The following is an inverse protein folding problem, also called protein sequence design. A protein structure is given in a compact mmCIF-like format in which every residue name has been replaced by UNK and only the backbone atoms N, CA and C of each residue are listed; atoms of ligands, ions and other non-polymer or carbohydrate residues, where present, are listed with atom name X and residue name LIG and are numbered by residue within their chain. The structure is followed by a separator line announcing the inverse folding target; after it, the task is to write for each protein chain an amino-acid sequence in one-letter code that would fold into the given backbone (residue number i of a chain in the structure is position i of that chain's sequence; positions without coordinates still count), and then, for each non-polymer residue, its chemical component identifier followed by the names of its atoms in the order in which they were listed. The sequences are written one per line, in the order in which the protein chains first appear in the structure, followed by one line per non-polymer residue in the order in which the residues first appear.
data_IF_074594571000
#
_entry.id   IF_074594571000
#
_cell.length_a   1.000
_cell.length_b   1.000
_cell.length_c   1.000
_cell.angle_alpha   90.00
_cell.angle_beta   90.00
_cell.angle_gamma   90.00
#
_symmetry.space_group_name_H-M   'P 1'
#
loop_
_entity.id
_entity.type
_entity.pdbx_description
1 polymer ?
#
# COMPACT_ATOMS: atom_id res chain seq x y z
N UNK A 1 -1.63 -0.73 -9.15
CA UNK A 1 -2.18 -0.59 -8.51
C UNK A 1 -2.61 -1.59 -7.73
N UNK A 2 -3.42 -1.44 -6.45
CA UNK A 2 -4.02 -1.93 -5.63
C UNK A 2 -5.10 -1.46 -5.11
N UNK A 3 -6.14 -2.41 -4.93
CA UNK A 3 -7.61 -2.52 -4.45
C UNK A 3 -7.19 -1.81 -3.04
N UNK A 4 -8.40 -1.03 -2.86
CA UNK A 4 -8.39 -0.27 -1.26
C UNK A 4 -9.72 -0.25 -0.75
N UNK A 5 -10.40 -0.56 0.56
CA UNK A 5 -11.93 -0.21 0.70
C UNK A 5 -11.15 1.09 1.10
N UNK A 6 -12.36 1.83 0.49
CA UNK A 6 -12.62 3.53 0.82
C UNK A 6 -14.25 3.28 1.68
N UNK A 7 -14.49 3.50 2.93
CA UNK A 7 -15.09 3.85 3.64
C UNK A 7 -15.57 4.98 4.47
N UNK A 8 -16.78 5.57 4.26
CA UNK A 8 -16.87 6.86 4.97
C UNK A 8 -18.36 7.01 5.24
N UNK A 9 -18.52 7.87 6.88
CA UNK A 9 -19.57 8.10 7.39
C UNK A 9 -19.97 6.54 8.16
N UNK A 10 -20.18 6.62 9.40
CA UNK A 10 -20.67 5.44 10.47
C UNK A 10 -22.14 5.17 10.03
N UNK A 11 -22.15 3.80 10.14
CA UNK A 11 -23.47 3.02 10.46
C UNK A 11 -23.97 3.57 12.18
N UNK A 12 -25.52 4.81 11.32
CA UNK A 12 -26.11 4.68 12.67
C UNK A 12 -26.93 3.13 13.06
N UNK A 13 -26.54 2.83 14.49
CA UNK A 13 -26.98 1.59 15.06
C UNK A 13 -28.34 1.26 14.62
N UNK A 14 -29.13 1.65 14.14
CA UNK A 14 -30.52 1.45 13.73
C UNK A 14 -30.68 0.45 12.52
N UNK A 15 -29.97 -0.05 11.82
CA UNK A 15 -29.81 -0.20 10.40
C UNK A 15 -28.60 -1.18 9.84
N UNK A 16 -28.97 -2.34 9.77
CA UNK A 16 -27.99 -3.72 9.38
C UNK A 16 -27.87 -2.87 7.64
N UNK A 17 -26.01 -2.91 7.42
CA UNK A 17 -25.56 -2.90 6.33
C UNK A 17 -26.49 -3.24 5.39
N UNK A 18 -27.11 -4.49 4.82
CA UNK A 18 -27.20 -5.07 3.71
C UNK A 18 -28.99 -4.14 3.92
N UNK A 19 -29.65 -3.51 4.89
CA UNK A 19 -30.60 -3.09 4.88
C UNK A 19 -30.60 -1.46 4.44
N UNK A 20 -29.30 -1.08 4.32
CA UNK A 20 -29.04 0.22 3.95
C UNK A 20 -28.58 -0.10 2.84
N UNK A 21 -28.04 -0.81 1.73
CA UNK A 21 -27.97 -0.66 0.49
C UNK A 21 -28.70 -1.15 0.17
N UNK A 22 -30.34 -1.37 0.12
CA UNK A 22 -31.38 -2.05 -0.16
C UNK A 22 -31.99 -0.65 -0.18
N UNK A 23 -32.36 0.34 0.48
CA UNK A 23 -32.61 1.56 0.81
C UNK A 23 -31.97 2.81 0.20
N UNK A 24 -30.98 2.05 -0.73
CA UNK A 24 -30.12 3.27 -1.22
C UNK A 24 -29.11 4.20 -0.77
N UNK A 25 -29.05 3.88 0.73
CA UNK A 25 -28.08 4.65 1.71
C UNK A 25 -26.45 4.59 1.30
N UNK A 26 -26.18 3.37 0.78
CA UNK A 26 -24.60 3.17 0.50
C UNK A 26 -24.33 3.27 -1.01
N UNK A 27 -23.69 4.73 -0.53
CA UNK A 27 -22.84 5.72 -2.31
C UNK A 27 -21.67 4.85 -2.61
N UNK A 28 -21.33 4.77 -3.74
CA UNK A 28 -19.88 4.82 -4.46
C UNK A 28 -19.54 6.02 -5.00
N UNK A 29 -18.36 6.30 -5.08
CA UNK A 29 -17.61 7.64 -5.18
C UNK A 29 -18.19 8.49 -6.08
N UNK A 30 -18.54 7.36 -7.37
CA UNK A 30 -19.21 8.50 -8.48
C UNK A 30 -20.40 8.95 -8.39
N UNK A 31 -21.12 8.41 -7.47
CA UNK A 31 -22.43 8.54 -7.16
C UNK A 31 -22.64 10.17 -6.96
N UNK A 32 -21.48 10.56 -5.90
CA UNK A 32 -21.65 11.20 -4.94
C UNK A 32 -21.89 13.20 -5.65
N UNK A 33 -21.34 13.33 -6.80
CA UNK A 33 -21.78 14.39 -7.82
C UNK A 33 -23.15 14.23 -7.91
N UNK A 34 -23.75 13.06 -8.77
CA UNK A 34 -25.45 13.29 -8.73
C UNK A 34 -25.92 13.31 -7.72
N UNK A 35 -25.54 12.94 -6.56
CA UNK A 35 -26.46 13.23 -4.93
C UNK A 35 -26.38 14.33 -4.42
N UNK A 36 -25.37 15.17 -4.78
CA UNK A 36 -24.54 16.38 -4.06
C UNK A 36 -25.90 17.80 -4.80
N UNK A 37 -26.04 17.61 -6.51
CA UNK A 37 -26.87 18.11 -7.03
C UNK A 37 -28.69 17.91 -7.08
N UNK A 38 -28.77 16.81 -6.39
CA UNK A 38 -30.06 16.38 -6.35
C UNK A 38 -30.56 17.07 -4.87
N UNK A 39 -29.59 17.08 -4.00
CA UNK A 39 -29.61 18.10 -3.15
C UNK A 39 -29.00 19.45 -2.93
N UNK A 40 -28.63 20.23 -3.59
CA UNK A 40 -28.61 21.82 -3.64
C UNK A 40 -27.07 21.98 -3.64
N UNK A 41 -26.43 20.82 -3.30
CA UNK A 41 -25.24 20.76 -2.26
C UNK A 41 -23.70 20.39 -3.26
N UNK A 42 -22.75 21.18 -2.93
CA UNK A 42 -21.56 21.18 -3.53
C UNK A 42 -20.88 19.31 -3.09
N UNK A 43 -20.05 18.63 -3.86
CA UNK A 43 -19.96 17.36 -3.85
C UNK A 43 -18.73 17.33 -2.28
N UNK A 44 -17.87 18.83 -1.91
CA UNK A 44 -17.30 18.69 -0.71
C UNK A 44 -18.25 18.77 0.17
N UNK A 45 -19.66 19.63 0.55
CA UNK A 45 -20.47 20.39 1.65
C UNK A 45 -21.24 18.61 1.90
N UNK A 46 -21.46 17.99 0.84
CA UNK A 46 -21.99 16.35 0.67
C UNK A 46 -20.97 15.38 1.61
N UNK A 47 -19.79 15.76 1.20
CA UNK A 47 -19.00 14.91 1.90
C UNK A 47 -18.42 15.06 3.20
N UNK A 48 -18.35 15.95 3.50
CA UNK A 48 -18.52 16.76 5.00
C UNK A 48 -19.84 16.50 6.40
N UNK A 49 -20.59 16.50 5.54
CA UNK A 49 -21.78 16.45 6.19
C UNK A 49 -22.30 14.81 6.05
N UNK A 50 -21.61 14.18 5.47
CA UNK A 50 -21.19 12.21 5.06
C UNK A 50 -20.89 11.97 6.31
N UNK A 51 -19.34 12.72 6.83
CA UNK A 51 -18.15 12.49 7.59
C UNK A 51 -18.69 12.84 8.88
N UNK A 52 -19.43 14.06 9.22
CA UNK A 52 -19.66 14.04 10.31
C UNK A 52 -21.23 13.77 10.80
N UNK A 53 -21.40 12.65 9.86
CA UNK A 53 -22.92 11.98 10.53
C UNK A 53 -24.03 12.41 10.20
N UNK A 54 -23.97 13.64 9.76
CA UNK A 54 -25.20 14.60 9.56
C UNK A 54 -26.42 13.92 8.66
N UNK A 55 -25.71 12.82 7.54
CA UNK A 55 -26.62 12.29 6.59
C UNK A 55 -26.57 10.77 6.68
N UNK A 56 -27.89 10.03 6.24
CA UNK A 56 -27.82 8.99 6.41
C UNK A 56 -26.90 8.15 5.53
N UNK A 57 -26.55 8.87 4.27
CA UNK A 57 -25.50 8.13 2.95
C UNK A 57 -24.38 7.70 3.52
N UNK A 58 -23.79 7.01 3.67
CA UNK A 58 -22.84 6.19 3.66
C UNK A 58 -22.10 5.59 2.25
N UNK A 59 -20.57 5.98 2.42
CA UNK A 59 -19.77 5.60 1.03
C UNK A 59 -18.95 4.54 1.14
N UNK A 60 -19.06 3.29 0.40
CA UNK A 60 -18.87 1.79 0.61
C UNK A 60 -18.04 1.95 -1.07
N UNK A 61 -16.78 1.99 -1.43
CA UNK A 61 -16.25 1.99 -2.20
C UNK A 61 -14.45 0.98 -2.55
N UNK A 62 -14.19 0.72 -3.62
CA UNK A 62 -12.92 -0.12 -3.87
C UNK A 62 -12.23 1.61 -4.61
N UNK A 63 -11.29 2.16 -3.95
CA UNK A 63 -10.41 2.63 -4.68
C UNK A 63 -9.11 1.83 -4.96
N UNK A 64 -8.12 2.45 -6.45
CA UNK A 64 -6.80 1.40 -6.45
C UNK A 64 -6.24 2.51 -6.72
N UNK A 65 -5.18 2.27 -4.94
CA UNK A 65 -4.07 3.15 -5.12
C UNK A 65 -2.52 2.78 -5.03
N UNK A 66 -1.31 3.02 -5.13
CA UNK A 66 -0.52 2.46 -5.05
C UNK A 66 0.77 2.28 -4.02
N UNK A 67 1.46 1.84 -3.80
CA UNK A 67 2.51 1.34 -2.37
C UNK A 67 2.99 2.57 -2.37
N UNK A 68 3.23 3.37 -3.45
CA UNK A 68 4.21 4.78 -3.43
C UNK A 68 3.37 5.43 -3.15
N UNK A 69 1.94 5.58 -3.34
CA UNK A 69 1.14 6.59 -3.11
C UNK A 69 1.32 6.74 -1.52
N UNK A 70 0.76 4.96 -0.92
CA UNK A 70 0.10 5.18 -0.04
C UNK A 70 1.14 5.58 1.84
N UNK A 71 2.67 5.39 0.76
CA UNK A 71 4.23 4.86 1.62
C UNK A 71 4.78 6.37 1.34
N UNK A 72 5.12 6.33 0.66
CA UNK A 72 6.39 7.38 -0.32
C UNK A 72 5.73 8.49 -0.66
N UNK A 73 4.80 9.22 -1.07
CA UNK A 73 4.80 10.59 -1.44
C UNK A 73 4.76 11.45 0.01
N UNK A 74 5.16 12.44 0.15
CA UNK A 74 6.07 13.41 1.14
C UNK A 74 5.38 13.69 2.10
N UNK A 75 3.87 13.99 1.34
CA UNK A 75 2.86 14.35 2.25
C UNK A 75 2.52 13.09 3.62
N UNK A 76 2.29 12.00 2.53
CA UNK A 76 2.47 10.77 3.73
C UNK A 76 3.34 10.55 4.96
N UNK A 77 4.75 10.52 4.31
CA UNK A 77 5.95 10.54 5.04
C UNK A 77 5.37 11.57 6.40
N UNK A 78 5.43 12.68 5.93
CA UNK A 78 5.51 13.88 6.77
C UNK A 78 4.65 13.55 8.18
N UNK A 79 3.22 13.35 7.58
CA UNK A 79 2.20 13.04 8.44
C UNK A 79 3.04 11.62 9.59
N UNK A 80 3.41 10.93 8.57
CA UNK A 80 4.29 9.49 9.64
C UNK A 80 5.20 10.35 10.25
N UNK A 81 5.91 11.28 10.34
CA UNK A 81 7.27 11.94 10.35
C UNK A 81 8.55 10.60 10.06
N UNK A 82 7.89 10.72 9.16
CA UNK A 82 9.09 9.51 8.18
C UNK A 82 9.61 10.47 7.69
N UNK A 83 11.34 9.76 7.60
CA UNK A 83 12.06 10.55 6.58
C UNK A 83 12.02 10.84 5.05
N UNK A 84 11.95 11.49 4.08
CA UNK A 84 11.95 11.22 2.95
C UNK A 84 12.74 10.55 2.09
N UNK A 85 12.18 9.47 1.16
CA UNK A 85 13.05 8.39 0.46
C UNK A 85 13.27 8.48 -0.90
N UNK A 86 14.37 8.74 -1.42
CA UNK A 86 14.39 8.55 -3.08
C UNK A 86 14.42 7.22 -3.13
N UNK A 87 13.82 7.09 -4.28
CA UNK A 87 13.18 5.90 -4.43
C UNK A 87 13.82 4.79 -5.68
N UNK A 88 14.79 5.83 -6.37
CA UNK A 88 15.66 5.44 -7.18
C UNK A 88 16.97 5.06 -6.43
N UNK A 89 17.22 5.59 -5.42
CA UNK A 89 18.34 5.35 -4.38
C UNK A 89 18.29 3.80 -3.67
N UNK A 90 17.16 3.38 -3.68
CA UNK A 90 16.77 1.82 -3.19
C UNK A 90 17.09 0.80 -3.86
N UNK A 91 18.13 0.52 -4.98
CA UNK A 91 18.47 -0.37 -6.02
C UNK A 91 20.04 -0.45 -5.79
N UNK A 92 20.52 0.45 -4.88
CA UNK A 92 22.44 0.91 -4.53
C UNK A 92 22.11 1.02 -3.46
N UNK A 93 23.86 0.06 -2.66
CA UNK A 93 23.96 -0.19 -1.49
C UNK A 93 24.51 1.75 -0.77
N UNK A 94 23.88 2.04 0.26
CA UNK A 94 23.72 3.40 0.55
C UNK A 94 25.86 3.72 1.09
N UNK A 95 26.23 2.66 0.81
CA UNK A 95 27.72 2.97 1.19
C UNK A 95 28.64 3.13 0.23
N UNK A 96 28.12 2.09 -0.95
CA UNK A 96 29.60 2.10 -1.48
C UNK A 96 28.77 2.49 -3.05
N UNK A 97 27.44 2.92 -2.80
CA UNK A 97 26.53 3.02 -4.56
C UNK A 97 27.03 2.15 -5.60
N UNK A 98 27.33 0.80 -5.05
CA UNK A 98 26.89 -0.21 -5.95
C UNK A 98 25.68 -0.83 -5.86
N UNK A 99 25.09 -1.16 -7.21
CA UNK A 99 23.75 -1.89 -7.48
C UNK A 99 23.20 -3.08 -6.90
N UNK A 100 22.31 -3.32 -6.11
CA UNK A 100 21.89 -4.65 -5.14
C UNK A 100 22.20 -5.63 -6.32
N UNK A 101 22.38 -7.14 -6.54
CA UNK A 101 21.90 -7.88 -7.42
C UNK A 101 20.44 -8.53 -7.01
N UNK A 102 19.72 -8.57 -8.04
CA UNK A 102 18.15 -8.80 -7.91
C UNK A 102 17.35 -10.25 -9.08
N UNK A 103 17.18 -11.37 -7.98
CA UNK A 103 17.29 -12.48 -8.99
C UNK A 103 15.69 -12.74 -8.60
N UNK A 104 14.53 -13.46 -9.44
CA UNK A 104 13.54 -13.78 -8.77
C UNK A 104 13.13 -14.87 -9.80
N UNK A 105 12.55 -16.07 -8.95
CA UNK A 105 12.51 -17.52 -9.91
C UNK A 105 10.97 -17.75 -9.52
N UNK A 106 10.60 -18.62 -9.32
CA UNK A 106 9.43 -19.86 -8.37
C UNK A 106 9.70 -21.55 -8.64
N UNK A 107 9.74 -21.85 -6.80
CA UNK A 107 9.73 -23.43 -6.90
C UNK A 107 8.71 -24.08 -6.77
N UNK A 108 8.13 -25.25 -6.90
CA UNK A 108 7.55 -25.82 -6.45
C UNK A 108 7.53 -26.40 -5.31
N UNK A 109 6.41 -26.19 -4.03
CA UNK A 109 6.40 -26.34 -2.57
C UNK A 109 5.07 -27.15 -2.36
N UNK A 110 4.78 -28.34 -2.28
CA UNK A 110 3.93 -29.23 -1.77
C UNK A 110 2.75 -29.10 -3.11
N UNK A 111 2.77 -29.30 -4.45
CA UNK A 111 1.92 -29.12 -5.14
C UNK A 111 1.19 -27.46 -5.26
N UNK A 112 2.34 -26.67 -4.85
CA UNK A 112 1.88 -25.00 -5.47
C UNK A 112 3.15 -24.43 -5.68
N UNK A 113 3.19 -23.79 -6.79
CA UNK A 113 4.56 -22.91 -7.18
C UNK A 113 4.21 -21.56 -6.34
N UNK A 114 5.42 -21.36 -5.96
CA UNK A 114 5.88 -20.36 -4.89
C UNK A 114 6.77 -19.57 -5.28
N UNK A 115 6.18 -17.88 -5.72
CA UNK A 115 7.51 -16.94 -6.00
C UNK A 115 8.67 -16.98 -5.13
N UNK A 116 9.90 -16.78 -5.39
CA UNK A 116 11.28 -16.74 -4.99
C UNK A 116 12.00 -15.80 -5.15
N UNK A 117 12.64 -14.91 -4.31
CA UNK A 117 13.59 -14.02 -4.51
C UNK A 117 14.86 -14.10 -3.92
N UNK A 118 16.11 -13.17 -4.46
CA UNK A 118 17.32 -12.99 -4.29
C UNK A 118 17.94 -11.75 -4.35
N UNK A 119 17.84 -11.53 -3.05
CA UNK A 119 18.37 -10.17 -3.15
C UNK A 119 19.73 -10.33 -2.14
N UNK A 120 21.47 -9.72 -3.08
CA UNK A 120 22.58 -10.11 -2.56
C UNK A 120 23.19 -8.37 -2.85
N UNK A 121 23.93 -7.91 -1.85
CA UNK A 121 25.04 -6.98 -1.82
C UNK A 121 26.16 -7.57 -2.27
N UNK A 122 26.80 -6.69 -3.50
CA UNK A 122 28.13 -6.95 -4.23
C UNK A 122 29.30 -6.43 -3.32
N UNK A 123 29.05 -5.40 -2.78
CA UNK A 123 30.19 -4.71 -1.68
C UNK A 123 29.94 -4.32 -0.45
N UNK A 124 29.16 -5.33 0.05
CA UNK A 124 29.11 -5.27 1.71
C UNK A 124 30.04 -4.49 2.94
N UNK A 125 29.29 -3.57 3.18
CA UNK A 125 29.99 -2.30 4.12
C UNK A 125 31.24 -1.08 3.51
N UNK A 126 30.93 -1.25 2.05
CA UNK A 126 31.74 -1.10 0.95
C UNK A 126 33.08 -0.44 1.50
N UNK A 127 33.93 -2.37 1.58
CA UNK A 127 34.61 -2.53 1.94
C UNK A 127 35.69 -3.72 1.19
N UNK A 128 36.83 -3.39 0.26
CA UNK A 128 37.49 -3.72 -0.67
C UNK A 128 37.67 -5.56 -0.26
N UNK A 129 38.29 -6.14 1.34
CA UNK A 129 38.20 -7.02 1.90
C UNK A 129 37.21 -7.69 2.69
N UNK A 130 35.94 -7.44 2.26
CA UNK A 130 35.11 -8.28 2.66
C UNK A 130 34.61 -8.79 1.44
N UNK A 131 34.19 -10.46 2.10
CA UNK A 131 33.85 -11.26 1.68
C UNK A 131 32.41 -11.02 0.36
N UNK A 132 32.51 -10.44 -0.57
CA UNK A 132 31.15 -10.62 -1.50
C UNK A 132 30.26 -11.09 -1.56
N UNK A 133 28.90 -11.17 -1.81
CA UNK A 133 27.84 -11.51 -1.60
C UNK A 133 27.76 -12.29 -0.39
N UNK A 134 28.42 -12.06 0.85
CA UNK A 134 28.28 -12.07 1.94
C UNK A 134 26.59 -12.30 2.32
N UNK A 135 26.15 -10.35 2.06
CA UNK A 135 24.83 -10.32 2.27
C UNK A 135 23.67 -10.58 1.71
N UNK A 136 22.91 -10.82 2.28
CA UNK A 136 21.70 -11.75 0.98
C UNK A 136 20.60 -11.68 1.83
N UNK A 137 19.24 -10.86 1.24
CA UNK A 137 18.13 -11.62 1.41
C UNK A 137 17.33 -12.64 0.58
N UNK A 138 16.70 -13.35 0.99
CA UNK A 138 15.82 -14.88 0.48
C UNK A 138 16.53 -15.36 0.12
N UNK A 139 16.34 -16.20 -1.06
CA UNK A 139 16.91 -17.34 -1.88
C UNK A 139 15.79 -18.02 -2.79
N UNK A 140 16.89 -18.59 -4.28
CA UNK A 140 15.94 -18.91 -5.39
C UNK A 140 15.41 -20.32 -5.32
N UNK A 141 15.98 -21.26 -4.31
CA UNK A 141 16.02 -22.29 -4.20
C UNK A 141 15.09 -22.71 -2.98
N UNK A 142 14.31 -21.69 -1.80
CA UNK A 142 13.51 -22.03 -0.99
C UNK A 142 12.81 -20.88 -0.82
N UNK A 143 11.19 -21.14 -0.78
CA UNK A 143 10.76 -19.68 -0.42
C UNK A 143 10.46 -19.55 0.64
N UNK A 144 11.75 -18.82 1.05
CA UNK A 144 11.59 -17.25 2.03
C UNK A 144 12.31 -16.40 1.80
N UNK A 145 11.90 -15.43 3.48
CA UNK A 145 12.18 -13.67 2.74
C UNK A 145 13.52 -13.66 3.52
N UNK A 146 13.91 -14.82 4.50
CA UNK A 146 15.17 -14.68 5.75
C UNK A 146 16.36 -14.21 4.60
N UNK A 147 17.27 -13.50 5.82
CA UNK A 147 17.91 -12.66 5.37
C UNK A 147 19.25 -13.03 6.32
N UNK A 148 21.04 -12.49 6.26
CA UNK A 148 21.97 -12.87 7.46
C UNK A 148 22.47 -11.61 7.39
N UNK A 149 21.73 -10.56 7.00
CA UNK A 149 21.58 -9.01 7.96
C UNK A 149 21.24 -9.34 9.22
N UNK A 150 22.32 -9.01 9.35
CA UNK A 150 22.40 -9.11 11.53
C UNK A 150 23.00 -7.76 11.56
N UNK A 151 22.26 -6.80 12.60
CA UNK A 151 22.98 -5.41 13.03
C UNK A 151 23.66 -5.61 14.41
#
# INVERSE_FOLDING_TARGET
VIPVSFNMGSFHDTLPEGKSDEMGFILKRDDLVVIAEQMELTEDELIDQISDDLLPYKVRDVIYTTFFDENFKAEVRKSKRLPKVAVDSLWFNPLSGERFMLETDSIEVGGVLQSTILVKDPTPFGREKVKKDTLRFGSLNEAHTDGNWRN
#
